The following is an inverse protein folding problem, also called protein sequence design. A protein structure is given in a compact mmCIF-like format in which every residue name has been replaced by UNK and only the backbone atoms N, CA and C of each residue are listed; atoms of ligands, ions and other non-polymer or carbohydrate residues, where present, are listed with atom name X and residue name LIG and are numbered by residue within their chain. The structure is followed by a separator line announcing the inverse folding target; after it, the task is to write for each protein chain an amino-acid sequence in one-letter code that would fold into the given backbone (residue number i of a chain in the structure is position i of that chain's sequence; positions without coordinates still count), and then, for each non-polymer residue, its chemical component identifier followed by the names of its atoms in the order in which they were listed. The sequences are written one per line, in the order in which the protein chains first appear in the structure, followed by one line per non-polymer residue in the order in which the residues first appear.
data_IF_100536102010
#
_entry.id   IF_100536102010
#
_cell.length_a   1.000
_cell.length_b   1.000
_cell.length_c   1.000
_cell.angle_alpha   90.00
_cell.angle_beta   90.00
_cell.angle_gamma   90.00
#
_symmetry.space_group_name_H-M   'P 1'
#
loop_
_entity.id
_entity.type
_entity.pdbx_description
1 polymer ?
#
# COMPACT_ATOMS: atom_id res chain seq x y z
N UNK A 1 -12.61 -8.37 -5.53
CA UNK A 1 -11.29 -7.92 -6.64
C UNK A 1 -11.63 -7.32 -8.08
N UNK A 2 -12.51 -7.88 -9.30
CA UNK A 2 -12.53 -6.94 -10.41
C UNK A 2 -12.98 -5.58 -10.43
N UNK A 3 -14.41 -5.56 -9.62
CA UNK A 3 -14.97 -4.13 -9.00
C UNK A 3 -14.08 -3.15 -8.09
N UNK A 4 -13.47 -3.81 -7.84
CA UNK A 4 -12.26 -3.06 -6.59
C UNK A 4 -11.15 -2.44 -7.79
N UNK A 5 -10.54 -3.25 -8.81
CA UNK A 5 -9.53 -2.49 -9.79
C UNK A 5 -10.02 -1.98 -10.80
N UNK A 6 -11.67 -1.85 -11.16
CA UNK A 6 -12.24 -1.00 -12.16
C UNK A 6 -12.63 0.50 -11.28
N UNK A 7 -12.74 0.30 -9.95
CA UNK A 7 -13.48 1.71 -8.90
C UNK A 7 -11.82 2.39 -8.21
N UNK A 8 -10.75 1.91 -8.78
CA UNK A 8 -9.60 3.04 -8.74
C UNK A 8 -8.77 2.73 -10.07
N UNK A 9 -8.16 3.82 -10.11
CA UNK A 9 -7.87 4.77 -10.60
C UNK A 9 -6.04 4.25 -10.71
N UNK A 10 -5.88 3.98 -9.55
CA UNK A 10 -4.73 4.07 -8.83
C UNK A 10 -3.60 2.95 -9.41
N UNK A 11 -4.51 1.78 -9.76
CA UNK A 11 -4.67 0.22 -10.30
C UNK A 11 -4.67 0.25 -11.75
N UNK A 12 -5.07 1.01 -12.43
CA UNK A 12 -5.43 1.85 -14.08
C UNK A 12 -4.75 2.64 -14.92
N UNK A 13 -3.74 2.95 -14.28
CA UNK A 13 -3.37 4.02 -14.68
C UNK A 13 -2.47 3.76 -16.36
N UNK A 14 -2.31 5.11 -16.77
CA UNK A 14 -1.39 5.07 -18.38
C UNK A 14 -0.52 5.34 -18.27
N UNK A 15 0.01 5.83 -16.70
CA UNK A 15 1.98 6.71 -16.46
C UNK A 15 2.00 5.41 -15.74
N UNK A 16 3.79 4.82 -15.65
CA UNK A 16 4.05 4.28 -14.68
C UNK A 16 4.13 5.39 -13.19
N UNK A 17 4.71 4.74 -12.59
CA UNK A 17 4.73 5.51 -10.82
C UNK A 17 6.39 5.76 -11.04
N UNK A 18 6.80 7.21 -10.28
CA UNK A 18 7.93 7.96 -10.65
C UNK A 18 8.64 7.36 -9.46
N UNK A 19 8.22 7.09 -7.91
CA UNK A 19 8.79 7.05 -7.05
C UNK A 19 9.83 8.21 -6.42
N UNK A 20 9.01 9.41 -6.71
CA UNK A 20 9.19 10.77 -5.96
C UNK A 20 7.87 11.38 -5.85
N UNK A 21 8.48 12.68 -5.43
CA UNK A 21 7.30 13.99 -4.62
C UNK A 21 7.19 14.56 -5.86
N UNK A 22 5.69 14.64 -6.52
CA UNK A 22 4.76 15.28 -7.29
C UNK A 22 3.98 16.32 -7.28
N UNK A 23 4.40 17.74 -8.44
CA UNK A 23 3.00 18.74 -7.73
C UNK A 23 3.55 19.34 -6.24
N UNK A 24 4.73 19.46 -5.80
CA UNK A 24 4.80 20.13 -4.83
C UNK A 24 4.44 19.08 -3.11
N UNK A 25 3.77 18.11 -3.44
CA UNK A 25 3.57 17.51 -2.27
C UNK A 25 4.55 17.10 -1.82
N UNK A 26 4.37 16.79 -0.53
CA UNK A 26 5.46 16.31 0.62
C UNK A 26 5.70 14.89 0.45
N UNK A 27 4.46 13.81 -0.42
CA UNK A 27 4.68 12.35 -0.41
C UNK A 27 4.98 11.70 -1.87
N UNK A 28 5.21 10.47 -1.64
CA UNK A 28 5.95 10.27 -3.00
C UNK A 28 4.42 9.22 -4.13
N UNK A 29 4.61 9.23 -5.27
CA UNK A 29 3.59 8.94 -5.54
C UNK A 29 3.48 7.13 -5.48
N UNK A 30 4.72 6.31 -5.01
CA UNK A 30 4.26 4.85 -4.82
C UNK A 30 6.11 5.22 -3.70
N UNK A 31 5.91 4.61 -2.97
CA UNK A 31 6.89 4.28 -1.61
C UNK A 31 6.84 2.70 -1.15
N UNK A 32 8.21 1.76 -1.58
CA UNK A 32 8.45 0.68 -0.94
C UNK A 32 9.03 0.52 0.56
N UNK A 33 8.45 -0.61 1.09
CA UNK A 33 8.93 -0.51 2.94
C UNK A 33 9.28 -2.49 2.85
N UNK A 34 10.71 -2.08 4.29
CA UNK A 34 10.45 -3.20 4.68
C UNK A 34 9.65 -3.57 5.77
N UNK A 35 9.67 -4.53 6.09
CA UNK A 35 8.80 -5.08 7.21
C UNK A 35 8.80 -4.42 8.64
N UNK A 36 10.09 -3.44 8.93
CA UNK A 36 10.37 -3.02 10.10
C UNK A 36 9.82 -1.40 9.81
N UNK A 37 9.03 -0.81 8.71
CA UNK A 37 8.20 -0.08 7.90
C UNK A 37 9.35 1.42 7.64
N UNK A 38 10.62 0.98 7.08
CA UNK A 38 11.87 1.70 7.00
C UNK A 38 11.13 1.59 5.29
N UNK A 39 11.65 3.00 4.49
CA UNK A 39 11.94 2.74 2.82
C UNK A 39 12.84 1.78 2.47
N UNK A 40 12.35 1.03 1.50
CA UNK A 40 13.41 0.24 0.90
C UNK A 40 14.88 0.82 0.26
N UNK A 41 15.74 0.75 0.68
CA UNK A 41 17.02 1.07 0.47
C UNK A 41 17.50 0.37 -1.08
N UNK A 42 18.70 1.29 -1.63
CA UNK A 42 19.10 0.10 -2.51
C UNK A 42 19.58 -1.24 -2.46
N UNK A 43 20.53 -1.59 -1.63
CA UNK A 43 20.78 -2.58 -0.95
C UNK A 43 19.80 -3.97 -0.82
N UNK A 44 18.57 -3.57 0.17
CA UNK A 44 17.54 -3.85 0.43
C UNK A 44 16.72 -4.95 -1.25
N UNK A 45 16.69 -2.99 -1.82
CA UNK A 45 15.87 -3.89 -3.12
C UNK A 45 16.59 -4.70 -4.13
N UNK A 46 17.57 -5.07 -4.00
CA UNK A 46 18.73 -5.76 -4.82
C UNK A 46 18.63 -7.02 -3.83
N UNK A 47 18.66 -7.56 -2.79
CA UNK A 47 18.13 -8.57 -1.99
C UNK A 47 17.10 -9.38 -2.01
N UNK A 48 16.74 -10.43 -2.12
CA UNK A 48 15.81 -11.92 -2.11
C UNK A 48 14.79 -11.41 -1.21
N UNK A 49 13.60 -11.10 -1.31
CA UNK A 49 12.45 -10.86 -0.66
C UNK A 49 11.30 -11.72 -0.21
N UNK A 50 10.84 -12.58 0.38
CA UNK A 50 9.31 -12.92 0.60
C UNK A 50 8.52 -12.19 0.80
N UNK A 51 8.30 -10.99 1.04
CA UNK A 51 7.29 -9.54 1.87
C UNK A 51 7.72 -8.70 1.45
N UNK A 52 6.37 -8.21 0.61
CA UNK A 52 6.73 -6.51 -0.40
C UNK A 52 5.84 -5.82 0.54
N UNK A 53 5.75 -4.43 0.90
CA UNK A 53 5.11 -3.69 1.38
C UNK A 53 5.16 -2.47 0.53
N UNK A 54 3.92 -1.81 -0.03
CA UNK A 54 4.06 -0.63 -0.92
C UNK A 54 3.14 -0.04 -0.75
N UNK A 55 3.19 1.48 -0.50
CA UNK A 55 1.73 2.59 -0.55
C UNK A 55 1.97 3.18 -2.43
N UNK A 56 0.77 3.44 -2.13
CA UNK A 56 0.44 4.01 -3.40
C UNK A 56 -0.13 5.14 -3.11
N UNK A 57 0.10 6.75 -3.60
CA UNK A 57 -0.43 7.65 -3.13
C UNK A 57 -1.52 8.03 -4.33
N UNK A 58 -3.02 7.77 -3.91
CA UNK A 58 -3.66 8.36 -5.06
C UNK A 58 -3.98 9.82 -5.21
N UNK A 59 -3.28 10.12 -4.15
CA UNK A 59 -3.50 11.83 -4.59
C UNK A 59 -2.58 12.61 -5.05
N UNK A 60 -1.42 11.92 -5.12
CA UNK A 60 0.27 12.73 -5.60
C UNK A 60 0.58 11.58 -7.14
N UNK A 61 -0.90 10.95 -7.61
CA UNK A 61 -0.59 10.84 -8.88
C UNK A 61 0.04 11.74 -10.02
N UNK A 62 0.39 11.40 -10.90
CA UNK A 62 0.39 12.51 -12.41
C UNK A 62 -0.47 11.38 -13.35
N UNK A 63 -1.67 11.49 -13.46
CA UNK A 63 -2.73 11.15 -14.40
C UNK A 63 -3.69 11.87 -14.89
N UNK A 64 -4.08 12.25 -16.11
CA UNK A 64 -4.98 13.08 -16.59
C UNK A 64 -5.95 12.53 -17.78
N UNK A 65 -7.13 12.47 -17.36
CA UNK A 65 -8.38 12.07 -18.23
C UNK A 65 -8.13 13.04 -19.46
N UNK A 66 -8.85 12.32 -20.41
CA UNK A 66 -9.21 12.65 -21.80
C UNK A 66 -9.44 14.36 -21.60
N UNK A 67 -10.07 14.84 -20.86
CA UNK A 67 -10.55 16.15 -20.34
C UNK A 67 -9.75 17.27 -20.00
N UNK A 68 -8.10 16.55 -20.14
CA UNK A 68 -7.45 17.32 -19.22
C UNK A 68 -7.81 18.07 -17.84
N UNK A 69 -8.29 16.58 -16.73
CA UNK A 69 -8.27 16.88 -15.52
C UNK A 69 -7.13 15.91 -14.87
N UNK A 70 -6.54 16.54 -13.66
CA UNK A 70 -6.19 15.52 -12.67
C UNK A 70 -7.08 14.71 -11.95
N UNK A 71 -6.71 13.12 -12.16
CA UNK A 71 -7.22 12.08 -11.48
C UNK A 71 -6.77 11.84 -10.31
N UNK A 72 -7.45 11.80 -9.43
CA UNK A 72 -7.07 11.38 -8.13
C UNK A 72 -8.14 10.26 -7.46
N UNK A 73 -7.51 9.65 -6.37
CA UNK A 73 -7.43 8.28 -5.48
C UNK A 73 -7.29 8.11 -4.11
N UNK A 74 -8.29 7.19 -3.38
CA UNK A 74 -7.42 6.94 -2.01
C UNK A 74 -6.18 6.54 -2.29
N UNK A 75 -5.67 6.77 -1.31
CA UNK A 75 -3.74 6.11 -0.76
C UNK A 75 -4.24 4.71 -0.36
N UNK A 76 -3.48 3.58 -0.99
CA UNK A 76 -3.30 2.46 -0.54
C UNK A 76 -2.21 1.52 -0.04
N UNK A 77 -2.03 0.97 0.91
CA UNK A 77 -0.66 0.06 1.55
C UNK A 77 -1.47 -1.54 1.05
N UNK A 78 -0.73 -1.92 0.57
CA UNK A 78 -0.41 -2.92 -0.17
C UNK A 78 0.59 -3.90 0.20
N UNK A 79 0.17 -5.09 1.27
CA UNK A 79 0.89 -6.26 2.08
C UNK A 79 1.21 -7.63 1.13
N UNK A 80 2.28 -7.93 0.84
CA UNK A 80 2.08 -8.79 0.36
C UNK A 80 3.17 -10.15 0.94
N UNK A 81 2.86 -11.12 1.41
CA UNK A 81 3.45 -11.94 2.25
C UNK A 81 3.48 -13.17 1.89
N UNK A 82 4.49 -13.62 0.77
CA UNK A 82 4.63 -14.88 0.03
C UNK A 82 5.68 -16.27 0.97
N UNK A 83 6.45 -15.38 2.33
CA UNK A 83 6.88 -16.22 3.23
C UNK A 83 5.73 -17.34 3.70
N UNK A 84 6.08 -18.88 3.99
CA UNK A 84 5.46 -19.98 4.70
C UNK A 84 5.08 -19.24 6.26
N UNK A 85 5.59 -18.63 7.10
CA UNK A 85 5.73 -18.29 8.16
C UNK A 85 4.81 -16.47 8.37
N UNK A 86 4.79 -16.60 9.96
CA UNK A 86 3.88 -14.91 10.24
C UNK A 86 5.46 -14.59 10.24
N UNK A 87 4.84 -13.02 9.48
CA UNK A 87 5.71 -11.52 9.87
C UNK A 87 4.78 -10.65 10.58
N UNK A 88 6.09 -10.13 11.33
CA UNK A 88 5.07 -8.57 11.99
C UNK A 88 5.90 -7.41 11.26
N UNK A 89 4.90 -6.20 10.32
CA UNK A 89 4.65 -5.33 9.42
C UNK A 89 4.56 -4.53 10.64
N UNK A 90 5.40 -3.37 10.70
CA UNK A 90 5.07 -1.82 11.09
C UNK A 90 4.60 -0.98 10.32
N UNK A 91 3.21 -0.54 9.95
CA UNK A 91 2.77 0.55 9.42
C UNK A 91 3.09 1.91 9.14
N UNK A 92 3.15 2.59 8.14
CA UNK A 92 3.48 3.67 7.59
C UNK A 92 2.61 4.56 8.39
N UNK A 93 3.31 5.59 8.80
CA UNK A 93 2.17 6.93 9.35
C UNK A 93 0.70 7.37 8.66
N UNK A 94 -0.19 7.33 9.66
CA UNK A 94 -1.63 7.64 9.03
C UNK A 94 -2.10 6.09 9.56
N UNK A 95 -3.52 6.43 9.64
CA UNK A 95 -4.63 5.34 9.90
C UNK A 95 -5.39 4.25 8.59
N UNK A 96 -4.85 3.04 8.45
CA UNK A 96 -5.40 2.37 8.17
C UNK A 96 -6.54 1.40 7.92
N UNK A 97 -7.44 1.48 7.13
CA UNK A 97 -8.31 0.77 7.09
C UNK A 97 -8.43 -0.64 6.14
N UNK A 98 -8.26 -2.09 6.65
CA UNK A 98 -8.30 -3.13 5.86
C UNK A 98 -9.57 -3.27 4.61
N UNK A 99 -9.16 -3.51 3.20
CA UNK A 99 -10.34 -3.45 2.55
C UNK A 99 -10.38 -4.37 1.90
N UNK A 100 -9.42 -5.19 1.65
CA UNK A 100 -9.12 -7.03 1.08
C UNK A 100 -8.51 -7.35 1.68
N UNK A 101 -8.61 -9.08 2.07
CA UNK A 101 -7.88 -9.60 2.77
C UNK A 101 -7.77 -10.93 1.82
N UNK A 102 -6.79 -12.14 2.09
CA UNK A 102 -6.74 -13.40 1.54
C UNK A 102 -7.16 -14.07 2.77
N UNK A 103 -7.73 -13.65 4.08
CA UNK A 103 -8.04 -14.52 4.96
C UNK A 103 -9.28 -15.18 4.95
N UNK A 104 -9.40 -16.64 4.40
CA UNK A 104 -10.58 -17.38 5.22
C UNK A 104 -11.39 -17.08 5.86
N UNK A 105 -10.91 -16.53 7.50
CA UNK A 105 -11.40 -17.05 8.77
C UNK A 105 -11.95 -15.56 8.68
N UNK A 106 -12.50 -14.95 9.70
CA UNK A 106 -13.11 -13.79 10.73
C UNK A 106 -11.48 -12.96 10.51
N UNK A 107 -11.65 -11.37 9.89
CA UNK A 107 -10.49 -10.39 10.22
C UNK A 107 -10.88 -10.06 11.94
N UNK A 108 -10.24 -10.33 12.75
CA UNK A 108 -10.28 -9.87 14.06
C UNK A 108 -10.37 -7.88 14.26
N UNK A 109 -11.13 -7.50 15.21
CA UNK A 109 -10.86 -6.53 15.11
C UNK A 109 -9.85 -5.43 14.93
N UNK A 110 -8.94 -5.77 15.62
CA UNK A 110 -7.66 -5.08 15.49
C UNK A 110 -6.96 -5.22 14.29
N UNK A 111 -7.38 -6.39 13.91
CA UNK A 111 -6.90 -6.15 12.09
C UNK A 111 -7.67 -5.26 11.37
N UNK A 112 -8.29 -4.59 11.61
CA UNK A 112 -9.39 -3.78 10.70
C UNK A 112 -9.12 -2.67 10.60
N UNK A 113 -8.40 -1.87 11.71
CA UNK A 113 -8.11 -0.21 11.47
C UNK A 113 -6.81 -0.47 12.50
N UNK A 114 -5.66 -0.05 11.66
CA UNK A 114 -4.41 -0.02 12.18
C UNK A 114 -3.89 1.60 12.15
N UNK A 115 -3.70 1.94 13.23
CA UNK A 115 -2.76 2.74 13.39
C UNK A 115 -1.14 3.42 12.93
N UNK A 116 -0.81 4.19 12.37
CA UNK A 116 0.52 4.38 12.02
C UNK A 116 1.61 3.94 12.83
N UNK A 117 2.46 3.38 12.81
CA UNK A 117 4.20 2.93 13.32
C UNK A 117 3.64 2.03 14.61
N UNK A 118 2.03 1.46 14.47
CA UNK A 118 1.72 0.08 15.27
C UNK A 118 2.38 -1.29 14.40
N UNK A 119 2.77 -2.32 14.73
CA UNK A 119 3.12 -3.44 14.13
C UNK A 119 1.54 -4.16 14.19
N UNK A 120 1.25 -5.59 13.01
CA UNK A 120 0.50 -6.36 12.90
C UNK A 120 1.12 -7.67 12.85
N UNK A 121 0.69 -8.71 13.51
CA UNK A 121 0.88 -9.63 12.78
C UNK A 121 0.74 -10.13 11.14
N UNK A 122 0.91 -10.74 10.67
CA UNK A 122 0.71 -11.01 9.20
C UNK A 122 0.98 -12.20 9.02
N UNK A 123 -0.05 -13.30 8.99
CA UNK A 123 0.07 -15.14 8.75
C UNK A 123 0.70 -15.26 7.19
N UNK A 124 1.39 -16.50 7.08
CA UNK A 124 1.86 -16.03 6.10
C UNK A 124 1.29 -16.84 5.18
N UNK A 125 1.94 -16.38 3.78
CA UNK A 125 0.82 -16.86 2.24
C UNK A 125 -0.56 -15.62 2.31
N UNK A 126 -0.32 -14.59 2.77
CA UNK A 126 -1.35 -13.70 3.23
C UNK A 126 -1.26 -12.59 2.12
N UNK A 127 -1.78 -11.96 1.61
CA UNK A 127 -2.16 -10.93 0.90
C UNK A 127 -3.58 -9.35 1.57
N UNK A 128 -2.90 -8.61 1.97
CA UNK A 128 -3.59 -7.26 2.58
C UNK A 128 -3.42 -6.43 1.54
N UNK A 129 -4.82 -5.52 1.54
CA UNK A 129 -4.73 -4.39 0.97
C UNK A 129 -5.30 -3.73 1.88
N UNK A 130 -4.88 -2.36 2.58
CA UNK A 130 -5.41 -0.86 3.58
C UNK A 130 -5.66 0.19 2.63
N UNK A 131 -6.98 0.80 2.78
CA UNK A 131 -7.03 2.34 2.43
C UNK A 131 -6.22 3.19 4.05
N UNK A 132 -5.58 4.31 3.39
CA UNK A 132 -5.31 5.71 4.36
C UNK A 132 -6.69 6.23 4.11
N UNK A 133 -7.35 6.49 5.95
CA UNK A 133 -8.26 6.80 6.14
C UNK A 133 -7.68 8.71 6.61
N UNK A 134 -6.85 8.78 7.41
CA UNK A 134 -5.96 9.86 8.10
C UNK A 134 -4.78 9.68 8.14
N UNK A 135 -4.22 11.01 7.77
CA UNK A 135 -2.59 11.17 7.79
C UNK A 135 -2.07 11.66 9.17
#
# INVERSE_FOLDING_TARGET
MIQFYKAHPVFRRERYFQGKKLFGIPLKDVTFYTPDGKEVDEKTWNSPTQTVIFVLEGSVMDEINIHGERIADDSFLIILNANPNNVKVKFPKGKWELVVGSYLREIKPEERIVDGEKELEIEGRTALVYRRTEL
#
